data_IF_328934493958
#
_entry.id   IF_328934493958
#
_cell.length_a   1.000
_cell.length_b   1.000
_cell.length_c   1.000
_cell.angle_alpha   90.00
_cell.angle_beta   90.00
_cell.angle_gamma   90.00
#
_symmetry.space_group_name_H-M   'P 1'
#
loop_
_entity.id
_entity.type
_entity.pdbx_description
1 polymer ?
#
# COMPACT_ATOMS: atom_id res chain seq x y z
N UNK A 1 14.13 9.02 3.43
CA UNK A 1 14.40 7.64 3.56
C UNK A 1 14.15 7.01 4.43
N UNK A 2 13.68 5.89 4.57
CA UNK A 2 13.04 4.67 5.19
C UNK A 2 14.27 3.24 5.36
N UNK A 3 14.23 3.25 6.58
CA UNK A 3 15.49 2.55 7.30
C UNK A 3 15.02 1.43 8.11
N UNK A 4 15.45 0.19 8.33
CA UNK A 4 15.20 -1.38 8.47
C UNK A 4 14.32 -2.16 8.42
N UNK A 5 13.17 -2.57 8.88
CA UNK A 5 12.60 -3.88 8.64
C UNK A 5 11.48 -3.24 8.05
N UNK A 6 10.94 -3.51 6.67
CA UNK A 6 9.54 -3.32 6.85
C UNK A 6 8.55 -4.44 6.51
N UNK A 7 7.52 -4.92 7.11
CA UNK A 7 6.90 -5.87 6.81
C UNK A 7 6.07 -5.55 5.35
N UNK A 8 6.08 -6.38 4.68
CA UNK A 8 4.76 -6.81 3.90
C UNK A 8 3.81 -7.60 4.04
N UNK A 9 2.72 -6.69 4.45
CA UNK A 9 1.68 -7.64 5.02
C UNK A 9 0.64 -8.57 4.07
N UNK A 10 0.26 -9.28 5.27
CA UNK A 10 -0.77 -10.18 4.66
C UNK A 10 -2.21 -9.39 4.95
N UNK A 11 -3.27 -9.92 3.79
CA UNK A 11 -4.29 -9.42 4.20
C UNK A 11 -5.28 -10.47 4.86
N UNK A 12 -5.37 -10.68 5.93
CA UNK A 12 -6.47 -11.34 6.47
C UNK A 12 -7.84 -11.37 5.85
N UNK A 13 -8.75 -12.45 5.27
CA UNK A 13 -9.94 -12.73 4.84
C UNK A 13 -10.81 -13.40 6.21
N UNK A 14 -12.28 -12.89 5.78
CA UNK A 14 -13.23 -13.64 6.16
C UNK A 14 -14.41 -14.30 5.31
N UNK A 15 -15.26 -15.05 5.72
CA UNK A 15 -16.27 -15.19 4.34
C UNK A 15 -17.00 -14.06 4.11
N UNK A 16 -17.30 -12.66 4.74
CA UNK A 16 -18.03 -12.03 3.85
C UNK A 16 -16.79 -10.65 3.51
N UNK A 17 -15.44 -10.60 3.72
CA UNK A 17 -14.68 -10.18 2.75
C UNK A 17 -13.55 -9.82 3.82
N UNK A 18 -12.70 -8.60 3.97
CA UNK A 18 -11.86 -8.53 5.19
C UNK A 18 -12.07 -8.26 6.60
N UNK A 19 -11.35 -9.64 7.22
CA UNK A 19 -10.74 -9.62 8.66
C UNK A 19 -10.41 -8.49 9.66
N UNK A 20 -10.71 -7.47 9.45
CA UNK A 20 -10.17 -6.09 10.13
C UNK A 20 -9.86 -6.24 11.42
N UNK A 21 -10.38 -7.49 12.15
CA UNK A 21 -9.88 -7.62 13.33
C UNK A 21 -8.37 -8.72 13.66
N UNK A 22 -8.60 -9.25 12.85
CA UNK A 22 -7.63 -10.02 12.51
C UNK A 22 -6.37 -9.02 11.63
N UNK A 23 -6.76 -7.93 10.87
CA UNK A 23 -5.63 -7.53 10.52
C UNK A 23 -5.22 -6.51 11.37
N UNK A 24 -5.95 -6.27 12.45
CA UNK A 24 -5.45 -5.29 13.82
C UNK A 24 -4.69 -6.13 14.72
N UNK A 25 -4.81 -7.44 15.03
CA UNK A 25 -3.71 -7.78 15.72
C UNK A 25 -1.96 -8.31 15.25
N UNK A 26 -2.72 -8.62 13.68
CA UNK A 26 -1.78 -8.69 13.05
C UNK A 26 -0.31 -7.27 13.29
N UNK A 27 -1.26 -5.90 12.69
CA UNK A 27 -0.64 -4.76 13.05
C UNK A 27 0.26 -5.27 14.20
N UNK A 28 -0.52 -4.93 15.24
CA UNK A 28 0.30 -5.07 16.33
C UNK A 28 0.99 -6.12 17.35
N UNK A 29 0.96 -7.23 16.06
CA UNK A 29 2.02 -8.47 16.35
C UNK A 29 3.66 -8.16 15.84
N UNK A 30 2.93 -7.11 14.65
CA UNK A 30 4.35 -6.87 13.72
C UNK A 30 5.32 -5.94 14.59
N UNK A 31 4.67 -4.36 15.05
CA UNK A 31 5.16 -3.35 15.95
C UNK A 31 5.75 -4.02 17.30
N UNK A 32 5.04 -4.75 17.89
CA UNK A 32 5.43 -5.61 18.86
C UNK A 32 7.11 -6.37 19.13
N UNK A 33 7.21 -6.75 17.65
CA UNK A 33 8.45 -7.92 17.24
C UNK A 33 8.91 -6.94 16.87
N UNK A 34 9.13 -5.19 16.63
CA UNK A 34 10.27 -4.43 16.54
C UNK A 34 10.29 -4.23 14.86
N UNK A 35 9.55 -4.63 14.58
CA UNK A 35 9.65 -3.64 12.43
C UNK A 35 9.63 -2.41 12.41
N UNK A 36 9.92 -1.74 11.74
CA UNK A 36 10.39 -0.41 11.56
C UNK A 36 8.79 0.52 10.30
N UNK A 37 8.50 -0.24 10.17
CA UNK A 37 7.29 -0.25 9.30
C UNK A 37 6.38 -1.11 8.63
N UNK A 38 5.43 -0.87 8.18
CA UNK A 38 4.51 -1.79 7.80
C UNK A 38 4.25 -1.02 6.02
N UNK A 39 3.69 -2.69 5.24
CA UNK A 39 3.57 -2.36 3.92
C UNK A 39 2.29 -3.43 3.49
N UNK A 40 1.45 -2.58 3.30
CA UNK A 40 0.00 -2.95 3.09
C UNK A 40 -0.50 -2.88 2.12
N UNK A 41 -1.29 -3.54 1.62
CA UNK A 41 -1.83 -4.04 -0.08
C UNK A 41 -0.67 -4.44 -1.13
N UNK A 42 0.44 -5.14 -0.56
CA UNK A 42 1.87 -5.39 -1.38
C UNK A 42 1.22 -6.66 -2.68
N UNK A 43 2.35 -7.56 -3.28
CA UNK A 43 1.51 -8.80 -3.78
C UNK A 43 1.49 -9.81 -2.39
N UNK A 44 2.28 -10.05 -1.55
CA UNK A 44 1.77 -10.71 -0.23
C UNK A 44 0.58 -10.17 0.84
N UNK A 45 0.23 -8.92 0.53
CA UNK A 45 -1.04 -8.70 0.63
C UNK A 45 -2.26 -9.05 0.07
N UNK A 46 -2.34 -9.56 -1.66
CA UNK A 46 -3.47 -9.66 -2.49
C UNK A 46 -4.17 -9.25 -2.64
N UNK A 47 -2.89 -7.55 -3.15
CA UNK A 47 -3.93 -6.46 -3.46
C UNK A 47 -4.36 -6.40 -5.36
N UNK A 48 -4.05 -7.32 -6.04
CA UNK A 48 -4.86 -7.86 -7.04
C UNK A 48 -6.27 -8.44 -6.99
N UNK A 49 -7.03 -8.70 -5.80
CA UNK A 49 -7.52 -9.74 -5.68
C UNK A 49 -8.77 -8.48 -4.97
N UNK A 50 -8.27 -7.63 -4.52
CA UNK A 50 -8.63 -6.65 -3.59
C UNK A 50 -9.57 -5.82 -4.68
N UNK A 51 -11.02 -5.55 -4.40
CA UNK A 51 -11.67 -3.79 -4.96
C UNK A 51 -10.98 -2.55 -4.33
N UNK A 52 -11.49 -1.17 -4.65
CA UNK A 52 -11.00 -0.02 -4.51
C UNK A 52 -11.13 -0.16 -3.54
N UNK A 53 -12.79 -0.36 -2.59
CA UNK A 53 -12.95 0.08 -1.36
C UNK A 53 -12.50 -0.76 -0.37
N UNK A 54 -12.09 -2.37 -0.50
CA UNK A 54 -11.28 -2.94 0.61
C UNK A 54 -10.25 -2.83 0.74
N UNK A 55 -9.60 -2.44 -0.60
CA UNK A 55 -8.24 -1.56 -0.70
C UNK A 55 -7.76 -0.67 0.31
N UNK A 56 -8.74 0.57 -0.16
CA UNK A 56 -8.96 1.83 1.14
C UNK A 56 -9.27 0.92 2.86
N UNK A 57 -10.18 0.29 2.51
CA UNK A 57 -10.18 -0.25 3.55
C UNK A 57 -9.33 -0.96 4.61
N UNK A 58 -8.16 -1.75 3.88
CA UNK A 58 -7.18 -2.01 4.43
C UNK A 58 -5.89 -0.81 4.83
N UNK A 59 -5.82 -0.19 3.50
CA UNK A 59 -4.90 0.88 3.75
C UNK A 59 -5.29 1.74 5.04
N UNK A 60 -6.23 2.18 5.03
CA UNK A 60 -6.53 3.27 6.78
C UNK A 60 -6.70 2.26 7.82
N UNK A 61 -7.45 1.03 7.82
CA UNK A 61 -7.06 0.04 8.96
C UNK A 61 -5.75 0.01 9.32
N UNK A 62 -4.89 0.02 8.49
CA UNK A 62 -3.25 -0.28 9.44
C UNK A 62 -2.47 0.98 9.62
N UNK A 63 -2.95 1.85 8.64
CA UNK A 63 -2.67 3.07 8.92
C UNK A 63 -3.00 3.91 10.43
N UNK A 64 -4.15 3.72 10.50
CA UNK A 64 -5.10 4.04 11.84
C UNK A 64 -4.57 3.47 13.57
N UNK A 65 -4.17 2.17 13.10
CA UNK A 65 -3.93 1.08 13.69
C UNK A 65 -2.47 1.63 14.29
N UNK A 66 -1.45 1.58 13.36
CA UNK A 66 -0.02 2.06 12.75
C UNK A 66 0.04 3.79 13.52
N UNK A 67 -0.69 4.45 13.61
CA UNK A 67 -0.69 5.76 13.64
C UNK A 67 0.03 6.07 15.37
N UNK A 68 1.48 7.11 15.06
CA UNK A 68 2.06 7.30 15.54
C UNK A 68 2.97 6.27 16.68
N UNK A 69 3.08 5.32 15.73
CA UNK A 69 4.03 3.62 16.19
C UNK A 69 5.20 3.40 15.00
N UNK A 70 4.43 3.54 13.99
CA UNK A 70 5.31 3.18 12.84
C UNK A 70 4.98 3.57 11.56
N UNK A 71 6.22 3.71 10.40
CA UNK A 71 5.58 4.38 9.15
C UNK A 71 5.00 3.09 8.59
N UNK A 72 3.85 3.62 7.76
CA UNK A 72 2.88 2.76 6.61
C UNK A 72 3.45 3.16 5.41
N UNK A 73 3.75 2.14 4.54
CA UNK A 73 3.97 2.59 3.04
C UNK A 73 3.03 1.34 2.32
N UNK A 74 1.62 2.67 1.58
CA UNK A 74 0.69 1.31 1.04
C UNK A 74 1.40 0.90 -0.32
N UNK A 75 1.08 0.11 -0.98
CA UNK A 75 1.40 -0.80 -1.87
C UNK A 75 -0.06 -0.34 -2.95
N UNK A 76 0.52 0.39 -3.98
CA UNK A 76 -0.29 1.89 -4.78
C UNK A 76 -0.19 1.08 -6.28
N UNK A 77 0.75 0.15 -6.80
CA UNK A 77 1.46 0.59 -8.36
C UNK A 77 0.31 -0.52 -9.03
N UNK A 78 0.26 0.02 -10.54
CA UNK A 78 -0.62 -0.83 -11.60
C UNK A 78 0.11 -1.04 -12.51
N UNK A 79 -0.32 -1.78 -13.53
CA UNK A 79 0.00 -1.53 -15.02
C UNK A 79 -0.37 -0.21 -15.90
N UNK A 80 -1.30 0.68 -14.83
CA UNK A 80 -1.87 1.91 -15.64
C UNK A 80 -1.69 3.08 -14.73
N UNK A 81 -1.01 4.34 -15.43
CA UNK A 81 -0.59 5.14 -14.62
C UNK A 81 -2.01 6.25 -13.93
N UNK A 82 -2.86 5.82 -14.84
CA UNK A 82 -4.18 6.77 -13.83
C UNK A 82 -4.50 6.15 -12.70
N UNK A 83 -4.38 4.52 -12.76
CA UNK A 83 -5.18 4.24 -11.62
C UNK A 83 -4.46 3.94 -10.87
N UNK A 84 -2.62 3.86 -11.13
CA UNK A 84 -2.01 4.36 -9.80
C UNK A 84 -1.86 5.57 -9.47
N UNK A 85 -2.04 6.62 -10.08
CA UNK A 85 -2.61 8.04 -9.48
C UNK A 85 -3.42 8.09 -8.44
N UNK A 86 -4.62 7.48 -8.98
CA UNK A 86 -6.12 7.22 -8.28
C UNK A 86 -5.38 6.58 -6.73
N UNK A 87 -4.91 5.48 -6.76
CA UNK A 87 -4.96 4.76 -5.41
C UNK A 87 -3.71 6.00 -4.42
N UNK A 88 -2.99 6.00 -5.73
CA UNK A 88 -1.62 6.61 -4.38
C UNK A 88 -2.57 7.96 -3.58
N UNK A 89 -3.49 8.62 -4.36
CA UNK A 89 -3.81 9.66 -3.75
C UNK A 89 -4.86 9.31 -2.32
N UNK A 90 -5.84 7.80 -2.58
CA UNK A 90 -6.39 7.85 -1.77
C UNK A 90 -5.92 6.75 -0.47
N UNK A 91 -5.23 6.36 -0.64
CA UNK A 91 -3.75 6.03 0.07
C UNK A 91 -3.37 6.63 1.07
N UNK A 92 -2.87 7.99 0.42
CA UNK A 92 -2.40 9.52 1.03
C UNK A 92 -3.59 9.84 1.92
N UNK A 93 -4.85 9.69 1.13
CA UNK A 93 -5.85 10.24 1.99
C UNK A 93 -6.45 9.56 3.06
N UNK A 94 -5.86 8.29 3.31
CA UNK A 94 -6.34 7.18 3.89
C UNK A 94 -5.75 7.02 5.47
N UNK A 95 -4.07 7.62 5.31
CA UNK A 95 -3.15 7.82 6.02
C UNK A 95 -1.99 7.70 6.26
N UNK A 96 -1.93 6.78 4.91
CA UNK A 96 -0.71 6.30 4.59
C UNK A 96 0.85 7.23 4.65
N UNK A 97 1.98 7.13 5.21
CA UNK A 97 3.22 8.34 5.50
C UNK A 97 3.48 8.20 3.81
N UNK A 98 3.64 6.79 2.91
CA UNK A 98 4.60 6.58 1.57
C UNK A 98 3.53 5.84 0.71
N UNK A 99 3.82 5.56 -0.19
CA UNK A 99 3.33 4.52 -1.30
C UNK A 99 4.42 4.12 -2.10
N UNK A 100 3.85 2.41 -2.17
CA UNK A 100 4.79 1.81 -2.95
C UNK A 100 4.13 1.71 -4.69
N UNK A 101 4.79 1.86 -5.22
CA UNK A 101 4.58 2.04 -6.39
C UNK A 101 5.39 0.79 -6.95
N UNK A 102 4.83 -0.57 -7.70
CA UNK A 102 5.36 -1.62 -8.86
C UNK A 102 5.62 -0.91 -9.99
N UNK A 103 6.63 -1.14 -11.12
CA UNK A 103 7.03 -0.91 -12.36
C UNK A 103 5.19 -1.49 -13.45
N UNK A 104 4.95 -0.92 -14.43
CA UNK A 104 3.91 -1.50 -15.01
C UNK A 104 4.04 -2.77 -15.98
N UNK A 105 3.08 -4.02 -15.18
CA UNK A 105 3.44 -5.40 -15.34
C UNK A 105 2.23 -5.40 -16.56
N UNK A 106 2.18 -6.83 -17.33
CA UNK A 106 1.94 -7.50 -18.41
C UNK A 106 2.10 -6.24 -19.72
N UNK A 107 1.98 -5.13 -19.66
CA UNK A 107 2.16 -3.97 -20.85
C UNK A 107 3.35 -3.93 -21.39
N UNK A 108 4.37 -3.72 -20.47
CA UNK A 108 5.75 -3.80 -20.59
C UNK A 108 6.00 -2.70 -21.50
N UNK A 109 5.54 -1.45 -21.24
CA UNK A 109 6.78 -0.28 -21.60
C UNK A 109 7.82 0.01 -21.17
N UNK A 110 8.50 0.73 -22.97
CA UNK A 110 9.78 1.23 -22.84
C UNK A 110 10.54 2.06 -21.65
N UNK A 111 11.85 1.88 -21.30
CA UNK A 111 12.46 2.76 -20.52
C UNK A 111 12.03 4.31 -20.25
N UNK A 112 11.51 4.69 -21.46
CA UNK A 112 10.69 6.20 -21.58
C UNK A 112 9.74 5.82 -20.80
N UNK A 113 8.76 4.93 -21.07
CA UNK A 113 7.35 4.72 -20.80
C UNK A 113 7.54 4.47 -19.42
N UNK A 114 8.82 3.94 -18.88
CA UNK A 114 8.96 3.51 -17.50
C UNK A 114 9.09 5.10 -16.60
N UNK A 115 9.60 5.88 -17.13
CA UNK A 115 9.81 7.06 -16.17
C UNK A 115 8.83 8.30 -16.26
N UNK A 116 8.43 7.98 -17.61
CA UNK A 116 7.02 9.16 -17.74
C UNK A 116 5.98 8.47 -16.59
N UNK A 117 5.66 7.09 -16.82
CA UNK A 117 4.64 6.72 -15.13
C UNK A 117 5.18 7.05 -14.34
N UNK A 118 6.65 6.77 -13.46
CA UNK A 118 6.93 7.20 -12.34
C UNK A 118 6.66 8.73 -12.15
N UNK A 119 7.16 9.87 -12.93
CA UNK A 119 7.15 11.13 -12.72
C UNK A 119 5.81 11.63 -12.71
N UNK A 120 4.61 11.23 -13.67
CA UNK A 120 3.40 11.68 -13.50
C UNK A 120 2.86 11.17 -12.20
N UNK A 121 3.33 9.88 -11.33
CA UNK A 121 2.55 9.33 -10.14
C UNK A 121 3.27 10.70 -9.35
N UNK A 122 4.59 10.41 -9.50
CA UNK A 122 5.30 11.48 -8.33
C UNK A 122 4.43 12.79 -8.09
N UNK A 123 4.42 13.42 -9.41
CA UNK A 123 4.10 14.95 -9.89
C UNK A 123 2.66 14.90 -9.39
N UNK A 124 1.54 13.95 -9.34
CA UNK A 124 0.48 13.96 -9.15
C UNK A 124 -0.02 13.54 -7.59
N UNK A 125 1.24 13.45 -6.63
CA UNK A 125 0.94 13.27 -5.11
C UNK A 125 1.68 14.26 -4.51
N UNK A 126 3.25 14.71 -5.17
CA UNK A 126 3.68 15.94 -4.45
C UNK A 126 2.73 17.62 -4.10
N UNK A 127 3.05 17.72 -3.25
CA UNK A 127 2.37 19.16 -2.66
C UNK A 127 3.33 20.05 -2.72
#
# INVERSE_FOLDING_TARGET
MFEGCFTALVTPFADDGIDTAALERIVDEQIDGGVSGLVPCGTTGEAPTLTDEEHALVVRTVAKRATGRVRVIAGTGSNCTAKTIKCSKAALDAGADAVMVVTPYYNKPNADGLYQHFAAVAEAIEA
#
